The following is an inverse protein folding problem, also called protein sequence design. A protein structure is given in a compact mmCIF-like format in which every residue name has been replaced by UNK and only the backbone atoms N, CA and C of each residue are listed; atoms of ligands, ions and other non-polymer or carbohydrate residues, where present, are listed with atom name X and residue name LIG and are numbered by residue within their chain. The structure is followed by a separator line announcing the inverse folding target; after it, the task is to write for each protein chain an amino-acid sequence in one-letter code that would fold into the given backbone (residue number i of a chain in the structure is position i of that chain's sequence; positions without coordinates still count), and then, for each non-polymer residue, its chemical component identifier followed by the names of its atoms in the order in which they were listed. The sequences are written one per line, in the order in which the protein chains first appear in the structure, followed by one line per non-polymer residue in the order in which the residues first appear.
data_IF_429553642264
#
_entry.id   IF_429553642264
#
_cell.length_a   1.000
_cell.length_b   1.000
_cell.length_c   1.000
_cell.angle_alpha   90.00
_cell.angle_beta   90.00
_cell.angle_gamma   90.00
#
_symmetry.space_group_name_H-M   'P 1'
#
loop_
_entity.id
_entity.type
_entity.pdbx_description
1 polymer ?
#
# COMPACT_ATOMS: atom_id res chain seq x y z
N UNK A 1 24.27 19.10 16.28
CA UNK A 1 23.37 19.66 17.08
C UNK A 1 22.31 19.91 16.04
N UNK A 2 20.74 18.59 16.31
CA UNK A 2 19.77 18.72 15.68
C UNK A 2 19.16 20.03 16.12
N UNK A 3 18.54 20.87 14.93
CA UNK A 3 17.60 22.25 15.10
C UNK A 3 16.54 21.61 15.93
N UNK A 4 15.98 21.80 17.15
CA UNK A 4 14.63 21.40 17.78
C UNK A 4 13.71 21.25 17.26
N UNK A 5 13.70 22.18 16.03
CA UNK A 5 12.40 21.74 14.94
C UNK A 5 12.55 20.34 14.22
N UNK A 6 14.10 19.62 14.54
CA UNK A 6 13.76 18.10 13.87
C UNK A 6 13.27 17.05 14.43
N UNK A 7 13.10 17.24 15.92
CA UNK A 7 12.77 16.08 16.88
C UNK A 7 11.41 16.33 16.54
N UNK A 8 10.35 17.09 16.16
CA UNK A 8 9.14 16.91 15.70
C UNK A 8 8.90 16.62 14.72
N UNK A 9 9.53 16.73 13.92
CA UNK A 9 9.29 17.17 11.90
C UNK A 9 9.47 15.46 11.49
N UNK A 10 10.38 14.97 12.21
CA UNK A 10 10.47 13.86 12.03
C UNK A 10 9.74 12.47 12.08
N UNK A 11 9.15 12.44 13.19
CA UNK A 11 8.15 11.69 13.60
C UNK A 11 6.90 11.97 12.91
N UNK A 12 6.39 13.09 12.58
CA UNK A 12 5.04 13.52 11.98
C UNK A 12 5.13 13.08 10.58
N UNK A 13 6.60 13.24 9.99
CA UNK A 13 7.18 12.87 8.22
C UNK A 13 6.95 10.83 8.07
N UNK A 14 7.76 10.06 9.12
CA UNK A 14 7.21 9.06 9.73
C UNK A 14 5.66 8.83 9.85
N UNK A 15 4.87 9.20 10.16
CA UNK A 15 3.46 9.14 9.94
C UNK A 15 2.60 8.92 8.73
N UNK A 16 2.99 10.37 8.06
CA UNK A 16 2.53 10.31 6.82
C UNK A 16 3.05 9.48 5.96
N UNK A 17 4.31 8.76 5.98
CA UNK A 17 4.50 7.80 5.02
C UNK A 17 4.21 6.68 5.36
N UNK A 18 4.10 6.38 6.56
CA UNK A 18 3.53 4.85 7.29
C UNK A 18 1.81 4.93 6.46
N UNK A 19 0.92 6.05 6.83
CA UNK A 19 -0.25 5.77 6.43
C UNK A 19 -0.32 5.88 4.90
N UNK A 20 0.30 6.79 3.90
CA UNK A 20 0.89 6.52 2.44
C UNK A 20 0.90 5.41 2.59
N UNK A 21 2.06 4.42 2.92
CA UNK A 21 1.97 3.00 2.51
C UNK A 21 1.32 2.32 2.77
N UNK A 22 0.57 2.36 3.81
CA UNK A 22 -0.61 1.11 4.23
C UNK A 22 -1.70 1.32 3.50
N UNK A 23 -1.94 3.02 3.05
CA UNK A 23 -3.08 3.23 2.40
C UNK A 23 -3.22 2.33 0.85
N UNK A 24 -1.87 2.81 0.27
CA UNK A 24 -1.47 2.52 -0.76
C UNK A 24 -1.01 0.79 -1.45
N UNK A 25 -0.48 0.25 -0.05
CA UNK A 25 -0.90 -1.23 0.48
C UNK A 25 -2.31 -2.17 -0.28
N UNK A 26 -3.26 -1.21 1.02
CA UNK A 26 -4.71 -1.76 1.04
C UNK A 26 -5.31 -1.62 0.07
N UNK A 27 -4.72 -0.58 -1.28
CA UNK A 27 -5.74 -0.38 -2.56
C UNK A 27 -5.40 -1.71 -3.37
N UNK A 28 -3.99 -2.54 -3.04
CA UNK A 28 -3.97 -3.36 -4.30
C UNK A 28 -4.98 -4.39 -4.16
N UNK A 29 -5.59 -4.80 -5.16
CA UNK A 29 -6.45 -6.22 -5.55
C UNK A 29 -6.24 -7.55 -5.49
N UNK A 30 -5.43 -7.86 -3.80
CA UNK A 30 -4.66 -8.98 -4.13
C UNK A 30 -5.22 -9.67 -2.12
N UNK A 31 -5.98 -10.27 -2.16
CA UNK A 31 -6.52 -10.95 -0.67
C UNK A 31 -5.34 -11.48 -0.19
N UNK A 32 -5.47 -10.53 1.42
CA UNK A 32 -6.52 -10.21 2.46
C UNK A 32 -6.93 -8.55 2.31
N UNK A 33 -6.00 -7.86 1.31
CA UNK A 33 -5.97 -6.55 1.25
C UNK A 33 -7.22 -5.82 0.82
N UNK A 34 -7.93 -4.92 1.67
CA UNK A 34 -9.00 -4.44 1.23
C UNK A 34 -9.87 -3.77 0.12
N UNK A 35 -8.69 -3.73 -0.94
CA UNK A 35 -8.86 -3.37 -2.36
C UNK A 35 -9.07 -4.70 -2.99
N UNK A 36 -8.75 -5.90 -2.42
CA UNK A 36 -9.97 -7.01 -2.77
C UNK A 36 -11.22 -6.97 -2.75
N UNK A 37 -11.82 -6.82 -1.23
CA UNK A 37 -13.13 -6.23 -1.55
C UNK A 37 -13.62 -5.23 -2.49
N UNK A 38 -13.12 -4.83 -2.99
CA UNK A 38 -13.25 -3.87 -4.19
C UNK A 38 -13.43 -4.31 -5.37
N UNK A 39 -12.27 -4.94 -5.61
CA UNK A 39 -12.28 -5.94 -6.14
C UNK A 39 -13.53 -6.84 -6.74
N UNK A 40 -13.53 -7.78 -5.84
CA UNK A 40 -14.92 -8.73 -6.01
C UNK A 40 -16.17 -8.18 -5.56
N UNK A 41 -16.32 -6.89 -5.19
CA UNK A 41 -17.95 -6.33 -5.52
C UNK A 41 -18.02 -5.83 -6.80
N UNK A 42 -17.13 -5.39 -7.79
CA UNK A 42 -17.25 -4.82 -8.59
C UNK A 42 -17.43 -6.51 -10.22
N UNK A 43 -16.97 -7.48 -9.04
CA UNK A 43 -16.68 -9.09 -10.26
C UNK A 43 -18.05 -9.56 -10.64
N UNK A 44 -18.53 -9.84 -11.66
CA UNK A 44 -19.71 -10.71 -12.34
C UNK A 44 -19.89 -11.63 -11.58
N UNK A 45 -20.93 -12.47 -11.63
CA UNK A 45 -21.17 -13.84 -10.91
C UNK A 45 -20.32 -14.65 -11.47
N UNK A 46 -19.82 -14.78 -12.87
CA UNK A 46 -19.55 -15.38 -13.83
C UNK A 46 -17.97 -15.93 -13.14
N UNK A 47 -17.14 -15.43 -12.40
CA UNK A 47 -16.25 -15.03 -11.76
C UNK A 47 -15.97 -15.26 -10.36
N UNK A 48 -16.95 -16.26 -10.21
CA UNK A 48 -17.03 -16.99 -8.23
C UNK A 48 -15.64 -17.78 -8.23
N UNK A 49 -15.11 -18.20 -9.31
CA UNK A 49 -14.42 -19.50 -9.05
C UNK A 49 -12.76 -18.96 -8.93
N UNK A 50 -13.02 -17.74 -9.79
CA UNK A 50 -11.44 -16.70 -9.57
C UNK A 50 -11.89 -16.32 -8.03
N UNK A 51 -12.53 -15.83 -6.99
CA UNK A 51 -12.57 -15.18 -6.10
C UNK A 51 -12.45 -16.50 -5.69
N UNK A 52 -12.96 -17.41 -5.38
CA UNK A 52 -12.50 -18.46 -4.36
C UNK A 52 -11.19 -19.41 -4.09
N UNK A 53 -10.63 -18.94 -5.49
CA UNK A 53 -9.16 -19.26 -5.68
C UNK A 53 -8.18 -18.61 -4.94
N UNK A 54 -8.31 -17.06 -5.56
CA UNK A 54 -7.56 -16.33 -5.04
C UNK A 54 -7.37 -16.16 -3.42
N UNK A 55 -8.88 -16.50 -2.54
CA UNK A 55 -9.45 -16.21 -1.25
C UNK A 55 -8.88 -17.85 -0.64
N UNK A 56 -8.66 -18.29 -0.93
CA UNK A 56 -7.78 -19.76 -1.14
C UNK A 56 -6.16 -19.75 -0.87
N UNK A 57 -5.65 -19.53 -1.83
CA UNK A 57 -4.48 -18.79 -2.17
C UNK A 57 -4.00 -17.56 -1.45
N UNK A 58 -4.48 -16.89 -0.75
CA UNK A 58 -4.50 -15.24 -0.18
C UNK A 58 -2.72 -15.17 0.10
N UNK A 59 -3.09 -16.20 1.10
CA UNK A 59 -1.36 -15.85 1.78
C UNK A 59 0.32 -15.99 0.55
N UNK A 60 -0.46 -17.00 0.13
CA UNK A 60 0.85 -17.14 -1.04
C UNK A 60 1.08 -16.29 -1.95
N UNK A 61 0.05 -15.42 -3.06
CA UNK A 61 -0.48 -14.65 -3.20
C UNK A 61 0.19 -13.39 -3.19
N UNK A 62 -0.27 -12.90 -1.70
CA UNK A 62 0.33 -11.64 -0.95
C UNK A 62 1.98 -12.11 -0.82
N UNK A 63 2.58 -13.26 -0.43
CA UNK A 63 4.06 -13.95 -0.32
C UNK A 63 4.62 -13.14 -1.83
N UNK A 64 4.19 -13.89 -2.67
CA UNK A 64 4.34 -13.45 -4.14
C UNK A 64 4.96 -11.99 -4.24
N UNK A 65 3.40 -11.58 -4.19
CA UNK A 65 3.23 -9.95 -4.60
C UNK A 65 4.43 -9.24 -3.66
N UNK A 66 4.72 -9.75 -2.32
CA UNK A 66 5.74 -8.82 -1.38
C UNK A 66 7.20 -9.02 -2.16
N UNK A 67 7.32 -10.09 -2.62
CA UNK A 67 8.78 -10.45 -2.81
C UNK A 67 8.94 -9.80 -4.53
N UNK A 68 7.89 -10.00 -5.15
CA UNK A 68 8.29 -9.84 -7.13
C UNK A 68 8.00 -8.18 -7.06
N UNK A 69 6.03 -7.70 -6.55
CA UNK A 69 5.42 -6.84 -6.59
C UNK A 69 5.04 -5.52 -6.14
N UNK A 70 5.91 -5.38 -4.57
CA UNK A 70 6.01 -4.39 -4.22
C UNK A 70 6.97 -3.67 -4.69
N UNK A 71 7.58 -3.44 -5.40
CA UNK A 71 8.01 -2.62 -6.20
C UNK A 71 7.85 -2.13 -6.92
N UNK A 72 6.83 -2.23 -7.72
CA UNK A 72 5.61 -1.46 -8.43
C UNK A 72 4.84 -0.30 -7.98
N UNK A 73 4.36 -0.45 -6.36
CA UNK A 73 3.88 0.45 -5.81
C UNK A 73 5.03 1.49 -4.95
N UNK A 74 6.07 0.92 -5.19
CA UNK A 74 7.01 2.09 -4.37
C UNK A 74 6.73 3.85 -5.10
N UNK A 75 6.53 3.85 -6.51
CA UNK A 75 6.94 5.34 -7.22
C UNK A 75 5.78 5.82 -6.87
N UNK A 76 4.47 5.25 -6.38
CA UNK A 76 3.30 5.40 -5.88
C UNK A 76 3.68 5.98 -4.70
N UNK A 77 3.94 5.26 -3.86
CA UNK A 77 3.92 5.72 -2.37
C UNK A 77 5.12 7.11 -2.47
N UNK A 78 5.90 6.87 -3.14
CA UNK A 78 7.08 7.97 -2.70
C UNK A 78 6.50 9.43 -3.47
N UNK A 79 5.51 9.29 -4.67
CA UNK A 79 4.87 10.75 -5.13
C UNK A 79 3.93 11.00 -4.04
N UNK A 80 3.26 10.46 -3.87
CA UNK A 80 2.06 10.52 -2.38
C UNK A 80 2.03 11.17 -1.28
N UNK A 81 3.62 10.31 -0.97
CA UNK A 81 4.17 11.12 0.28
C UNK A 81 5.10 12.51 -0.18
N UNK A 82 5.73 12.04 -1.10
CA UNK A 82 6.46 13.65 -1.35
C UNK A 82 5.26 14.85 -1.48
N UNK A 83 4.17 14.26 -2.05
CA UNK A 83 2.80 15.45 -1.95
C UNK A 83 2.53 16.18 -1.21
N UNK A 84 1.98 15.11 -0.34
CA UNK A 84 1.66 15.82 1.17
C UNK A 84 2.37 16.00 2.13
N UNK A 85 4.02 15.88 1.84
CA UNK A 85 4.78 16.13 2.99
C UNK A 85 5.40 17.94 1.98
N UNK A 86 4.95 18.36 1.08
CA UNK A 86 5.52 19.83 -0.09
C UNK A 86 6.86 19.40 -0.10
N UNK A 87 7.23 18.26 -0.55
CA UNK A 87 8.35 17.59 -1.36
C UNK A 87 9.57 17.68 -0.35
N UNK A 88 9.20 18.05 1.07
CA UNK A 88 10.54 17.58 2.10
C UNK A 88 11.05 16.01 2.24
N UNK A 89 10.43 15.55 1.61
CA UNK A 89 10.88 13.83 1.96
C UNK A 89 11.47 12.97 0.77
N UNK A 90 13.17 13.07 0.86
CA UNK A 90 13.72 12.24 -0.04
C UNK A 90 13.86 10.87 0.72
N UNK A 91 13.48 9.71 0.16
CA UNK A 91 14.19 8.70 0.20
C UNK A 91 14.37 7.80 -0.99
#
# INVERSE_FOLDING_TARGET
VFPAGSAIIQPLLIIVFVNVLLGVFNMVPIPPLDGSKVLFALLPASYKEIEVRLKRYKFIILMIFLLFGFQLIIPIIRYLTSLFTGGMVLF
#
